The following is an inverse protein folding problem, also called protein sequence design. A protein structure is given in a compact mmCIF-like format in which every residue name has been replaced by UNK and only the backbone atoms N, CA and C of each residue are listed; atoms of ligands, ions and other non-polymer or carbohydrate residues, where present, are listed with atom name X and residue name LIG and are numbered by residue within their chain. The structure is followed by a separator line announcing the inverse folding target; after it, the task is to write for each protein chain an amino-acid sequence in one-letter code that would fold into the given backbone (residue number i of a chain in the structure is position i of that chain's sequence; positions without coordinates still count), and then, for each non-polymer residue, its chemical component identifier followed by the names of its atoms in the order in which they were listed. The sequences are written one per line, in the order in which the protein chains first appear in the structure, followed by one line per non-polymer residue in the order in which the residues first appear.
data_IF_950351324746
#
_entry.id   IF_950351324746
#
_cell.length_a   1.000
_cell.length_b   1.000
_cell.length_c   1.000
_cell.angle_alpha   90.00
_cell.angle_beta   90.00
_cell.angle_gamma   90.00
#
_symmetry.space_group_name_H-M   'P 1'
#
loop_
_entity.id
_entity.type
_entity.pdbx_description
1 polymer ?
#
# COMPACT_ATOMS: atom_id res chain seq x y z
N UNK A 1 3.62 -7.94 0.74
CA UNK A 1 3.46 -8.44 1.94
C UNK A 1 4.74 -8.92 2.88
N UNK A 2 4.68 -9.94 3.74
CA UNK A 2 5.67 -10.04 4.79
C UNK A 2 5.84 -11.49 4.74
N UNK A 3 6.12 -12.27 3.87
CA UNK A 3 6.35 -13.45 3.10
C UNK A 3 7.52 -13.58 2.45
N UNK A 4 7.77 -14.51 2.09
CA UNK A 4 8.64 -14.97 1.21
C UNK A 4 9.35 -13.72 0.40
N UNK A 5 10.83 -13.71 0.41
CA UNK A 5 11.38 -12.85 -0.37
C UNK A 5 11.45 -10.92 -0.20
N UNK A 6 10.38 -10.74 1.01
CA UNK A 6 10.16 -9.61 1.46
C UNK A 6 11.05 -8.85 2.41
N UNK A 7 11.91 -9.12 3.11
CA UNK A 7 12.92 -8.79 4.27
C UNK A 7 13.80 -7.51 3.96
N UNK A 8 13.92 -7.32 2.92
CA UNK A 8 14.68 -6.29 2.57
C UNK A 8 13.63 -5.02 2.54
N UNK A 9 12.46 -5.19 1.70
CA UNK A 9 11.68 -4.55 1.27
C UNK A 9 10.49 -3.44 2.23
N UNK A 10 10.36 -4.31 3.22
CA UNK A 10 9.72 -4.42 4.15
C UNK A 10 10.69 -2.56 5.33
N UNK A 11 11.57 -3.31 5.22
CA UNK A 11 12.17 -2.26 5.94
C UNK A 11 11.96 -0.63 4.91
N UNK A 12 12.61 -0.78 3.28
CA UNK A 12 12.84 0.26 2.82
C UNK A 12 11.40 0.78 3.04
N UNK A 13 10.16 0.25 2.78
CA UNK A 13 8.63 0.55 2.80
C UNK A 13 8.57 1.43 4.45
N UNK A 14 9.10 0.78 5.30
CA UNK A 14 8.78 1.26 6.64
C UNK A 14 9.52 2.70 6.85
N UNK A 15 11.00 3.26 6.17
CA UNK A 15 11.84 3.69 6.03
C UNK A 15 10.56 5.11 5.66
N UNK A 16 10.23 4.48 3.93
CA UNK A 16 9.77 5.57 3.09
C UNK A 16 8.46 5.86 3.26
N UNK A 17 7.34 5.40 4.47
CA UNK A 17 6.18 5.69 4.97
C UNK A 17 6.20 7.13 6.30
N UNK A 18 7.57 6.15 6.96
CA UNK A 18 8.36 7.24 8.07
C UNK A 18 8.64 9.26 7.51
N UNK A 19 9.08 8.86 6.27
CA UNK A 19 9.63 10.24 5.60
C UNK A 19 8.17 10.43 5.12
N UNK A 20 7.30 10.26 4.63
CA UNK A 20 5.96 10.73 4.32
C UNK A 20 5.43 11.31 5.28
N UNK A 21 5.44 10.21 6.57
CA UNK A 21 4.98 10.94 7.69
C UNK A 21 5.69 12.19 8.52
N UNK A 22 6.59 12.19 8.36
CA UNK A 22 7.53 13.31 8.86
C UNK A 22 7.40 14.65 8.15
N UNK A 23 7.22 14.38 6.80
CA UNK A 23 6.54 15.38 5.66
C UNK A 23 4.94 16.12 6.01
N UNK A 24 4.40 15.37 6.76
CA UNK A 24 2.74 15.55 6.95
C UNK A 24 2.21 15.28 5.06
N UNK A 25 2.98 14.46 4.39
CA UNK A 25 2.32 13.71 2.75
C UNK A 25 1.42 13.16 3.89
N UNK A 26 -0.43 13.15 3.48
CA UNK A 26 -1.15 12.12 3.50
C UNK A 26 -0.99 10.65 3.08
N UNK A 27 0.10 9.80 3.02
CA UNK A 27 0.19 8.71 2.31
C UNK A 27 -0.73 7.32 3.18
N UNK A 28 -1.29 6.34 2.11
CA UNK A 28 -1.74 5.26 2.79
C UNK A 28 -0.87 4.32 2.31
N UNK A 29 -0.10 3.53 3.63
CA UNK A 29 0.45 2.29 3.49
C UNK A 29 -0.53 1.17 4.38
N UNK A 30 0.33 0.25 3.66
CA UNK A 30 -0.26 -0.99 4.05
C UNK A 30 0.32 -2.61 4.15
N UNK A 31 0.45 -2.86 5.21
CA UNK A 31 1.65 -4.74 5.17
C UNK A 31 0.13 -5.10 5.10
N UNK A 32 0.48 -6.54 4.06
CA UNK A 32 0.12 -7.34 4.07
C UNK A 32 0.63 -8.72 4.89
N UNK A 33 0.13 -9.45 5.52
CA UNK A 33 0.26 -10.88 6.38
C UNK A 33 1.82 -11.85 5.72
N UNK A 34 1.79 -12.21 6.75
CA UNK A 34 3.31 -13.05 6.69
C UNK A 34 2.97 -14.46 5.46
N UNK A 35 1.80 -14.48 5.17
CA UNK A 35 1.33 -15.47 4.28
C UNK A 35 1.00 -14.51 2.70
N UNK A 36 1.87 -13.14 2.62
CA UNK A 36 2.08 -12.43 0.88
C UNK A 36 3.08 -12.38 0.68
N UNK A 37 3.41 -13.04 -0.46
CA UNK A 37 5.13 -13.01 -1.04
C UNK A 37 5.20 -11.77 -2.05
N UNK A 38 6.43 -11.88 -2.03
CA UNK A 38 6.68 -10.86 -3.31
C UNK A 38 6.74 -11.52 -4.62
N UNK A 39 5.55 -11.43 -4.96
CA UNK A 39 5.38 -12.68 -6.46
C UNK A 39 3.76 -11.51 -7.12
N UNK A 40 3.82 -12.09 -8.04
CA UNK A 40 3.11 -11.49 -9.29
C UNK A 40 1.45 -11.83 -8.85
N UNK A 41 1.24 -13.48 -8.19
CA UNK A 41 0.32 -13.52 -7.58
C UNK A 41 -0.66 -12.76 -6.70
N UNK A 42 0.48 -12.06 -5.89
CA UNK A 42 -0.04 -11.34 -5.06
C UNK A 42 -0.17 -9.46 -5.47
N UNK A 43 0.76 -9.15 -5.73
CA UNK A 43 0.84 -8.43 -6.57
C UNK A 43 -0.60 -7.71 -7.38
N UNK A 44 -1.21 -8.78 -8.67
CA UNK A 44 -2.61 -9.03 -8.99
C UNK A 44 -3.51 -8.03 -7.84
N UNK A 45 -3.72 -9.05 -6.72
CA UNK A 45 -4.94 -8.67 -5.92
C UNK A 45 -4.27 -7.56 -5.22
N UNK A 46 -3.50 -6.96 -4.59
CA UNK A 46 -3.15 -6.09 -4.55
C UNK A 46 -3.63 -4.68 -5.44
N UNK A 47 -2.46 -5.05 -6.28
CA UNK A 47 -3.43 -4.06 -7.69
C UNK A 47 -5.11 -3.78 -7.81
N UNK A 48 -6.28 -4.80 -7.28
CA UNK A 48 -7.51 -4.70 -7.17
C UNK A 48 -7.96 -3.90 -5.70
N UNK A 49 -7.34 -3.96 -4.78
CA UNK A 49 -6.91 -3.87 -3.67
C UNK A 49 -6.72 -1.82 -3.60
N UNK A 50 -5.68 -1.78 -4.21
CA UNK A 50 -5.61 -0.45 -3.94
C UNK A 50 -6.07 0.46 -4.89
N UNK A 51 -6.76 -0.09 -6.14
CA UNK A 51 -7.71 0.39 -7.23
C UNK A 51 -8.70 0.76 -6.64
N UNK A 52 -9.35 -0.46 -6.25
CA UNK A 52 -10.69 -0.07 -5.46
C UNK A 52 -10.97 1.15 -4.80
N UNK A 53 -9.67 0.90 -3.45
CA UNK A 53 -10.16 2.52 -2.82
C UNK A 53 -9.64 4.14 -3.49
N UNK A 54 -8.33 3.75 -4.02
CA UNK A 54 -8.69 5.23 -4.53
C UNK A 54 -9.77 5.80 -5.35
N UNK A 55 -10.39 4.68 -6.41
CA UNK A 55 -11.43 4.78 -7.13
C UNK A 55 -12.92 5.25 -6.24
N UNK A 56 -12.96 4.50 -5.15
CA UNK A 56 -14.03 5.10 -4.15
C UNK A 56 -13.79 6.26 -3.83
N UNK A 57 -12.57 6.34 -3.05
CA UNK A 57 -12.09 7.91 -2.50
C UNK A 57 -12.49 8.96 -3.74
N UNK A 58 -11.62 8.86 -4.87
CA UNK A 58 -11.77 9.68 -6.10
C UNK A 58 -13.36 10.30 -6.30
N UNK A 59 -14.06 8.84 -5.72
CA UNK A 59 -15.57 9.32 -6.53
C UNK A 59 -16.35 10.01 -5.73
N UNK A 60 -15.99 9.61 -3.95
CA UNK A 60 -16.86 10.53 -2.84
C UNK A 60 -16.26 12.15 -2.95
N UNK A 61 -14.88 11.93 -3.18
CA UNK A 61 -14.15 13.40 -3.00
C UNK A 61 -14.83 14.23 -4.34
N UNK A 62 -15.01 14.00 -5.62
CA UNK A 62 -16.57 14.06 -7.22
C UNK A 62 -17.89 14.71 -6.31
N UNK A 63 -18.16 13.81 -5.66
CA UNK A 63 -19.52 13.99 -5.74
C UNK A 63 -19.64 14.80 -4.17
N UNK A 64 -18.75 15.16 -3.42
CA UNK A 64 -19.41 16.28 -2.51
C UNK A 64 -18.91 17.72 -2.41
N UNK A 65 -18.80 17.95 -3.76
CA UNK A 65 -18.63 19.21 -4.48
C UNK A 65 -19.61 19.87 -5.27
#
# INVERSE_FOLDING_TARGET
GQGAWEERMLVETRELEQVLRDKSIPAWVDYWGGDVSHDWPWWHKQLVYFFGRWLDDDLMHRLDR
#
